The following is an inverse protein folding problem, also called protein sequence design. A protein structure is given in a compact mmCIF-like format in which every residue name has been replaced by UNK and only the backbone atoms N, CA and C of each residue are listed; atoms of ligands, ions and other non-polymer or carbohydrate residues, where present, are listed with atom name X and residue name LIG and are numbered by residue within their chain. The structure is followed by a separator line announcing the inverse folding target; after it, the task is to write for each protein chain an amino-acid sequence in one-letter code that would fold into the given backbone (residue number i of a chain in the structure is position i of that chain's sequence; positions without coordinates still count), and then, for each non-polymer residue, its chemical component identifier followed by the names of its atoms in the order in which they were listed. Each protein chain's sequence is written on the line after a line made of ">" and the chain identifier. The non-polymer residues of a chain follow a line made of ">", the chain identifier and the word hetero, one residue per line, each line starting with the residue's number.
data_IF_440103276520
#
_entry.id   IF_440103276520
#
_cell.length_a   1.000
_cell.length_b   1.000
_cell.length_c   1.000
_cell.angle_alpha   90.00
_cell.angle_beta   90.00
_cell.angle_gamma   90.00
#
_symmetry.space_group_name_H-M   'P 1'
#
loop_
_entity.id
_entity.type
_entity.pdbx_description
1 polymer ?
#
# COMPACT_ATOMS: atom_id res chain seq x y z
N UNK A 1 6.52 12.85 22.10
CA UNK A 1 7.30 11.94 22.68
C UNK A 1 7.24 10.80 21.83
N UNK A 2 8.02 10.18 21.22
CA UNK A 2 7.74 9.00 20.13
C UNK A 2 8.68 8.12 21.11
N UNK A 3 8.21 7.34 21.48
CA UNK A 3 8.55 5.81 21.67
C UNK A 3 8.87 4.64 20.66
N UNK A 4 9.74 5.22 19.76
CA UNK A 4 10.11 3.73 19.04
C UNK A 4 11.24 3.34 19.36
N UNK A 5 11.05 1.69 19.74
CA UNK A 5 12.22 1.08 20.34
C UNK A 5 12.70 0.67 18.83
N UNK A 6 14.19 1.11 18.73
CA UNK A 6 15.16 0.53 18.44
C UNK A 6 15.51 0.34 17.23
N UNK A 7 15.51 1.33 16.33
CA UNK A 7 16.53 0.97 14.98
C UNK A 7 16.38 2.71 14.58
N UNK A 8 17.52 3.07 13.96
CA UNK A 8 17.53 4.55 13.69
C UNK A 8 16.85 4.43 12.59
N UNK A 9 16.28 5.54 12.42
CA UNK A 9 15.42 6.12 11.25
C UNK A 9 16.18 6.95 10.05
N UNK A 10 17.62 6.62 10.36
CA UNK A 10 18.60 7.25 9.09
C UNK A 10 18.85 6.00 8.35
N UNK A 11 18.56 5.32 7.83
CA UNK A 11 17.88 4.41 6.44
C UNK A 11 16.79 4.29 6.19
N UNK A 12 16.38 5.44 5.93
CA UNK A 12 15.01 4.99 4.88
C UNK A 12 15.87 4.36 3.97
N UNK A 13 15.77 3.00 3.64
CA UNK A 13 15.96 3.07 1.93
C UNK A 13 14.77 3.65 1.42
N UNK A 14 15.37 3.93 0.09
CA UNK A 14 14.74 4.72 -0.43
C UNK A 14 13.63 4.27 -1.29
N UNK A 15 12.50 4.23 -1.29
CA UNK A 15 11.17 3.55 -1.33
C UNK A 15 11.49 3.50 -2.91
N UNK A 16 11.55 2.68 -3.49
CA UNK A 16 11.45 2.25 -4.92
C UNK A 16 10.43 2.79 -5.81
N UNK A 17 10.54 3.74 -6.62
CA UNK A 17 9.21 4.43 -7.54
C UNK A 17 8.36 3.43 -7.67
N UNK A 18 8.69 2.44 -8.03
CA UNK A 18 7.58 1.62 -8.33
C UNK A 18 6.41 1.02 -6.73
N UNK A 19 7.32 1.05 -5.82
CA UNK A 19 5.92 0.96 -5.15
C UNK A 19 4.89 2.37 -4.48
N UNK A 20 5.14 3.22 -5.31
CA UNK A 20 4.59 4.46 -4.95
C UNK A 20 3.16 4.11 -5.43
N UNK A 21 1.96 4.46 -5.06
CA UNK A 21 0.82 4.58 -5.74
C UNK A 21 0.04 5.66 -5.52
N UNK A 22 -0.01 7.00 -6.46
CA UNK A 22 -0.65 8.05 -5.47
C UNK A 22 -2.12 8.83 -6.62
N UNK A 23 -2.88 8.74 -5.72
CA UNK A 23 -4.26 8.81 -6.14
C UNK A 23 -4.71 10.02 -5.61
N UNK A 24 -6.07 11.19 -5.94
CA UNK A 24 -6.85 12.04 -6.13
C UNK A 24 -8.08 11.59 -5.14
N UNK A 25 -8.23 11.29 -4.05
CA UNK A 25 -9.55 11.32 -3.27
C UNK A 25 -10.67 11.66 -3.68
N UNK A 26 -11.42 10.82 -4.08
CA UNK A 26 -13.11 11.69 -4.47
C UNK A 26 -14.01 11.05 -3.53
N UNK A 27 -15.28 11.86 -3.53
CA UNK A 27 -16.43 11.43 -2.62
C UNK A 27 -16.67 9.97 -2.55
N UNK A 28 -16.72 9.37 -3.70
CA UNK A 28 -16.68 8.05 -3.79
C UNK A 28 -16.39 7.23 -3.25
N UNK A 29 -14.80 7.74 -3.04
CA UNK A 29 -13.52 6.65 -2.44
C UNK A 29 -14.28 6.18 -0.69
N UNK A 30 -15.19 7.53 -0.68
CA UNK A 30 -15.20 7.73 1.05
C UNK A 30 -16.55 6.82 1.56
N UNK A 31 -17.66 6.81 0.34
CA UNK A 31 -18.99 5.71 0.47
C UNK A 31 -18.42 4.24 -0.11
N UNK A 32 -17.46 4.31 -0.82
CA UNK A 32 -17.38 2.73 -1.53
C UNK A 32 -16.01 2.50 -1.67
N UNK A 33 -15.83 1.31 -2.06
CA UNK A 33 -13.92 1.05 -2.04
C UNK A 33 -13.40 1.77 -3.22
N UNK A 34 -12.20 2.15 -2.63
CA UNK A 34 -11.59 3.00 -3.65
C UNK A 34 -10.57 1.93 -4.76
N UNK A 35 -10.99 3.20 -5.95
CA UNK A 35 -10.66 2.54 -7.10
C UNK A 35 -9.29 3.01 -7.25
N UNK A 36 -7.99 2.09 -7.21
CA UNK A 36 -6.58 2.69 -7.80
C UNK A 36 -6.36 2.52 -8.75
N UNK A 37 -5.19 3.65 -9.06
CA UNK A 37 -4.47 3.25 -10.80
C UNK A 37 -3.85 2.09 -10.88
N UNK A 38 -4.78 1.68 -11.92
CA UNK A 38 -4.27 0.41 -12.30
C UNK A 38 -2.77 0.10 -12.64
N UNK A 39 -1.80 0.98 -13.69
CA UNK A 39 -0.66 0.48 -14.01
C UNK A 39 0.31 1.12 -12.60
N UNK A 40 0.22 1.72 -11.63
CA UNK A 40 1.33 1.89 -10.58
C UNK A 40 0.57 0.53 -9.68
N UNK A 41 -0.72 0.07 -9.62
CA UNK A 41 -1.18 -0.97 -8.53
C UNK A 41 -0.24 -2.41 -9.56
N UNK A 42 -0.05 -2.75 -10.70
CA UNK A 42 0.46 -3.30 -11.27
C UNK A 42 1.90 -3.19 -10.99
N UNK A 43 2.71 -1.78 -11.14
CA UNK A 43 4.39 -2.16 -11.29
C UNK A 43 4.46 -1.86 -9.39
N UNK A 44 3.85 -1.32 -8.64
CA UNK A 44 3.98 -2.53 -7.18
C UNK A 44 4.12 -3.47 -6.84
N UNK A 45 3.03 -4.60 -7.22
CA UNK A 45 2.69 -5.96 -7.30
C UNK A 45 3.80 -6.41 -8.34
N UNK A 46 4.45 -5.62 -9.34
CA UNK A 46 5.94 -6.54 -10.13
C UNK A 46 6.51 -6.69 -8.92
N UNK A 47 7.18 -6.15 -7.72
CA UNK A 47 8.42 -5.59 -7.19
C UNK A 47 8.16 -6.42 -5.41
N UNK A 48 6.67 -6.39 -5.22
CA UNK A 48 6.21 -7.25 -4.02
C UNK A 48 5.96 -8.63 -4.08
N UNK A 49 7.14 -9.13 -3.02
CA UNK A 49 7.67 -10.74 -2.95
C UNK A 49 6.00 -11.27 -2.56
N UNK A 50 5.59 -12.84 -2.73
CA UNK A 50 4.58 -13.67 -2.60
C UNK A 50 2.91 -12.86 -3.39
N UNK A 51 3.42 -12.03 -4.68
CA UNK A 51 2.11 -11.57 -5.14
C UNK A 51 1.82 -12.83 -6.36
N UNK A 52 0.94 -13.14 -6.38
CA UNK A 52 0.21 -13.90 -7.73
C UNK A 52 -1.18 -13.88 -7.76
N UNK A 53 -1.65 -14.00 -9.33
CA UNK A 53 -2.69 -13.38 -10.24
C UNK A 53 -3.99 -13.80 -8.82
N UNK A 54 -3.51 -15.16 -8.57
CA UNK A 54 -4.50 -15.59 -7.41
C UNK A 54 -4.87 -15.11 -6.31
N UNK A 55 -3.83 -14.96 -5.73
CA UNK A 55 -4.31 -13.79 -4.60
C UNK A 55 -4.80 -12.24 -4.45
N UNK A 56 -4.57 -12.05 -6.39
CA UNK A 56 -4.74 -10.01 -6.19
C UNK A 56 -6.16 -10.40 -6.67
N UNK A 57 -6.89 -11.89 -7.35
CA UNK A 57 -8.35 -12.22 -7.33
C UNK A 57 -9.39 -12.43 -5.67
N UNK A 58 -8.74 -12.93 -5.06
CA UNK A 58 -9.25 -13.40 -3.95
C UNK A 58 -9.06 -11.97 -3.30
N UNK A 59 -8.31 -10.99 -2.89
CA UNK A 59 -8.22 -10.14 -2.17
C UNK A 59 -6.64 -10.40 -1.24
N UNK A 60 -5.49 -9.47 -1.40
CA UNK A 60 -4.18 -9.55 -0.74
C UNK A 60 -4.56 -8.76 0.17
N UNK A 61 -3.93 -9.38 1.53
CA UNK A 61 -4.09 -8.47 2.95
C UNK A 61 -2.87 -7.72 2.88
N UNK A 62 -2.36 -6.28 2.97
CA UNK A 62 -1.04 -5.90 3.10
C UNK A 62 -1.17 -4.70 4.17
N UNK A 63 -0.09 -4.72 5.10
CA UNK A 63 0.25 -3.95 6.25
C UNK A 63 0.65 -2.45 5.11
N UNK A 64 -0.17 -1.42 5.69
CA UNK A 64 -0.17 0.05 5.55
C UNK A 64 0.22 0.73 6.73
N UNK A 65 1.30 1.36 6.33
CA UNK A 65 2.35 2.28 7.15
C UNK A 65 1.77 3.68 7.02
N UNK A 66 1.30 4.44 8.01
CA UNK A 66 0.78 5.55 8.33
C UNK A 66 2.12 6.40 8.40
N UNK A 67 2.73 7.01 7.75
CA UNK A 67 4.14 8.27 7.88
C UNK A 67 3.49 9.30 8.78
N UNK A 68 2.20 9.65 8.93
CA UNK A 68 1.70 10.82 9.47
C UNK A 68 1.50 10.66 11.26
N UNK A 69 0.73 8.95 11.06
CA UNK A 69 0.09 8.74 12.94
C UNK A 69 1.20 7.63 13.24
N UNK A 70 2.33 7.88 12.46
CA UNK A 70 3.45 6.43 12.56
C UNK A 70 2.86 4.62 13.24
N UNK A 71 1.30 4.90 12.26
CA UNK A 71 0.68 3.77 12.71
C UNK A 71 0.50 2.51 11.52
N UNK A 72 0.37 1.39 11.85
CA UNK A 72 0.18 0.08 11.01
C UNK A 72 -1.33 -0.19 10.76
N UNK A 73 -1.90 -0.47 9.85
CA UNK A 73 -3.36 -1.45 9.87
C UNK A 73 -2.99 -2.13 8.54
N UNK A 74 -4.28 -2.94 8.67
CA UNK A 74 -4.10 -3.94 7.43
C UNK A 74 -5.22 -3.45 6.73
N UNK A 75 -4.87 -3.29 5.42
CA UNK A 75 -5.84 -3.06 4.39
C UNK A 75 -5.68 -4.17 3.31
N UNK A 76 -7.21 -4.91 2.67
CA UNK A 76 -7.37 -5.69 1.46
C UNK A 76 -7.58 -5.23 0.12
N UNK A 77 -6.69 -5.16 -0.70
CA UNK A 77 -6.25 -4.90 -2.21
C UNK A 77 -7.08 -6.34 -2.95
N UNK A 78 -7.97 -5.71 -4.12
CA UNK A 78 -8.75 -6.65 -4.75
C UNK A 78 -8.35 -6.05 -6.23
N UNK A 79 -7.86 -6.67 -7.57
CA UNK A 79 -7.59 -6.14 -8.63
C UNK A 79 -9.04 -6.73 -9.43
N UNK A 80 -10.48 -5.98 -9.83
CA UNK A 80 -11.51 -6.51 -10.43
C UNK A 80 -10.92 -6.38 -11.82
N UNK A 81 -11.36 -7.07 -12.78
CA UNK A 81 -11.11 -6.97 -14.47
C UNK A 81 -12.33 -6.25 -15.01
#
# INVERSE_FOLDING_TARGET
>A
MIIGALYPIDTVEPIHPAMIVTKQLTNTDYVHSMVLPREQIESVLAVMDGVTDESLRNGKEVDVYDATEEDEYKERFYIRT
#
